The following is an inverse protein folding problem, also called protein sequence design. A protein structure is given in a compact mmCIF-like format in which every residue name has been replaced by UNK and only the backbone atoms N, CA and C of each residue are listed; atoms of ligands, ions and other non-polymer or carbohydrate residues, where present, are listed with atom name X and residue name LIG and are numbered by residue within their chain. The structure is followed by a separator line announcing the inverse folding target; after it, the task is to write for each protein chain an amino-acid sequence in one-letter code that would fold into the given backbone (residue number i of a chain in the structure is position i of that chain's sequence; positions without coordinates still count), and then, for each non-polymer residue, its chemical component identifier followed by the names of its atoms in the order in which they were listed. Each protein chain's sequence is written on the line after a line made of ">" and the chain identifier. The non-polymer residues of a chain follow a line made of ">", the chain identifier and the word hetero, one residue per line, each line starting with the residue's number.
data_IF_165504723596
#
_entry.id   IF_165504723596
#
_cell.length_a   1.000
_cell.length_b   1.000
_cell.length_c   1.000
_cell.angle_alpha   90.00
_cell.angle_beta   90.00
_cell.angle_gamma   90.00
#
_symmetry.space_group_name_H-M   'P 1'
#
loop_
_entity.id
_entity.type
_entity.pdbx_description
1 polymer ?
#
# COMPACT_ATOMS: atom_id res chain seq x y z
N UNK A 1 10.46 64.15 51.81
CA UNK A 1 10.92 63.16 51.54
C UNK A 1 10.08 61.87 51.69
N UNK A 2 9.84 61.61 50.95
CA UNK A 2 8.75 59.78 50.89
C UNK A 2 9.67 59.33 49.41
N UNK A 3 10.68 58.41 49.46
CA UNK A 3 11.07 57.40 48.39
C UNK A 3 10.16 56.22 48.34
N UNK A 4 9.91 56.36 46.83
CA UNK A 4 9.44 54.74 46.12
C UNK A 4 10.59 54.03 45.95
N UNK A 5 10.31 53.20 46.72
CA UNK A 5 10.97 51.90 46.23
C UNK A 5 9.91 50.76 45.65
N UNK A 6 10.11 50.75 44.48
CA UNK A 6 9.62 49.77 43.00
C UNK A 6 10.14 48.13 43.34
N UNK A 7 9.39 47.44 43.77
CA UNK A 7 9.92 46.21 44.01
C UNK A 7 9.66 45.22 43.16
N UNK A 8 10.83 45.29 42.51
CA UNK A 8 11.60 44.18 41.36
C UNK A 8 11.28 42.90 41.74
N UNK A 9 10.23 42.22 40.27
CA UNK A 9 10.31 40.79 41.26
C UNK A 9 11.00 39.98 41.08
N UNK A 10 10.85 39.42 42.22
CA UNK A 10 11.41 37.91 42.32
C UNK A 10 12.29 36.92 41.44
N UNK A 11 13.47 36.72 41.44
CA UNK A 11 13.94 35.70 40.16
C UNK A 11 13.11 34.49 40.42
N UNK A 12 12.71 34.10 41.30
CA UNK A 12 11.74 33.03 41.45
C UNK A 12 10.07 33.10 40.69
N UNK A 13 9.82 34.13 40.46
CA UNK A 13 8.51 34.39 39.53
C UNK A 13 8.67 34.40 38.10
N UNK A 14 9.92 34.39 37.29
CA UNK A 14 10.86 34.49 36.36
C UNK A 14 10.87 33.28 35.75
N UNK A 15 11.63 32.42 36.78
CA UNK A 15 11.67 31.14 36.55
C UNK A 15 10.56 29.95 36.31
N UNK A 16 9.35 30.62 36.90
CA UNK A 16 7.64 30.20 37.09
C UNK A 16 7.42 30.27 35.53
N UNK A 17 7.74 31.21 34.89
CA UNK A 17 6.54 32.19 33.96
C UNK A 17 7.56 31.31 32.64
N UNK A 18 8.83 31.50 32.80
CA UNK A 18 9.76 30.92 31.80
C UNK A 18 9.12 29.09 31.50
N UNK A 19 9.10 28.54 32.64
CA UNK A 19 8.61 26.82 33.01
C UNK A 19 7.30 26.81 32.44
N UNK A 20 6.40 27.53 32.72
CA UNK A 20 5.07 27.71 32.05
C UNK A 20 5.14 27.56 30.34
N UNK A 21 5.92 28.77 29.68
CA UNK A 21 5.92 29.08 28.63
C UNK A 21 6.77 27.50 28.15
N UNK A 22 7.69 27.07 27.87
CA UNK A 22 8.06 25.42 27.72
C UNK A 22 7.37 24.93 27.66
N UNK A 23 6.24 24.81 28.80
CA UNK A 23 5.50 23.31 29.08
C UNK A 23 4.68 23.94 27.94
N UNK A 24 4.01 25.01 27.50
CA UNK A 24 2.90 25.27 26.33
C UNK A 24 3.27 25.14 25.02
N UNK A 25 4.78 25.36 25.19
CA UNK A 25 5.02 25.28 23.85
C UNK A 25 5.67 23.66 23.33
N UNK A 26 5.89 23.43 24.40
CA UNK A 26 5.84 21.62 24.14
C UNK A 26 4.49 20.54 24.18
N UNK A 27 3.22 21.51 24.88
CA UNK A 27 2.18 20.74 24.44
C UNK A 27 1.50 21.13 23.02
N UNK A 28 1.76 22.73 22.21
CA UNK A 28 1.48 23.15 21.06
C UNK A 28 2.67 22.06 20.36
N UNK A 29 3.66 21.93 20.39
CA UNK A 29 4.48 21.12 19.29
C UNK A 29 3.87 19.65 19.49
N UNK A 30 3.21 18.62 20.38
CA UNK A 30 2.94 17.58 20.62
C UNK A 30 1.97 17.74 19.80
N UNK A 31 0.78 19.24 19.97
CA UNK A 31 -0.49 19.13 19.34
C UNK A 31 -0.52 19.38 18.01
N UNK A 32 0.49 19.92 17.45
CA UNK A 32 0.86 20.18 15.88
C UNK A 32 1.35 18.81 15.33
N UNK A 33 1.79 17.93 15.63
CA UNK A 33 2.31 16.73 15.33
C UNK A 33 1.21 15.41 14.31
N UNK A 34 0.10 15.84 15.02
CA UNK A 34 -0.91 14.94 13.94
C UNK A 34 -1.06 15.59 12.43
N UNK A 35 -0.37 14.98 11.55
CA UNK A 35 -0.42 14.95 10.26
C UNK A 35 -1.86 14.68 10.34
N UNK A 36 -2.31 15.04 8.91
CA UNK A 36 -3.62 14.76 8.83
C UNK A 36 -3.91 13.56 7.93
N UNK A 37 -3.61 12.37 8.99
CA UNK A 37 -4.13 11.09 8.06
C UNK A 37 -5.55 11.14 7.69
N UNK A 38 -5.17 11.47 6.03
CA UNK A 38 -6.59 11.31 5.42
C UNK A 38 -7.20 9.64 5.61
N UNK A 39 -7.97 9.66 5.83
CA UNK A 39 -8.61 8.18 6.21
C UNK A 39 -8.30 7.51 4.67
N UNK A 40 -7.45 6.32 5.32
CA UNK A 40 -7.40 5.01 4.57
C UNK A 40 -7.92 4.35 4.15
N UNK A 41 -7.87 4.23 2.71
CA UNK A 41 -9.25 4.16 1.39
C UNK A 41 -9.54 2.55 2.21
N UNK A 42 -10.44 2.03 2.64
CA UNK A 42 -11.57 1.63 2.90
C UNK A 42 -11.53 -0.27 1.93
N UNK A 43 -10.87 -1.10 2.16
CA UNK A 43 -10.99 -2.37 1.24
C UNK A 43 -11.86 -3.40 2.12
N UNK A 44 -12.46 -4.04 1.11
CA UNK A 44 -12.86 -5.12 1.79
C UNK A 44 -12.06 -6.09 2.68
N UNK A 45 -12.45 -6.98 3.94
CA UNK A 45 -11.53 -7.51 5.15
C UNK A 45 -10.48 -8.79 4.66
N UNK A 46 -11.08 -9.59 3.41
CA UNK A 46 -10.26 -10.47 2.46
C UNK A 46 -9.21 -10.11 1.35
N UNK A 47 -10.04 -8.42 1.27
CA UNK A 47 -8.75 -7.98 0.01
C UNK A 47 -7.94 -7.05 1.43
N UNK A 48 -7.90 -6.83 2.68
CA UNK A 48 -6.54 -6.18 3.14
C UNK A 48 -5.67 -7.50 3.78
N UNK A 49 -6.24 -8.67 4.04
CA UNK A 49 -5.24 -9.98 4.13
C UNK A 49 -4.63 -10.49 3.18
N UNK A 50 -5.65 -10.25 1.96
CA UNK A 50 -4.65 -10.82 0.51
C UNK A 50 -3.15 -9.61 0.77
N UNK A 51 -3.28 -8.16 0.81
CA UNK A 51 -2.78 -7.07 0.44
C UNK A 51 -1.26 -7.49 1.50
N UNK A 52 -1.60 -7.96 2.91
CA UNK A 52 -1.00 -7.75 3.95
C UNK A 52 0.33 -9.19 3.78
N UNK A 53 -0.29 -10.47 3.52
CA UNK A 53 0.38 -11.55 2.74
C UNK A 53 1.52 -10.70 1.48
N UNK A 54 0.85 -10.38 0.26
CA UNK A 54 1.45 -9.83 -0.59
C UNK A 54 2.95 -8.78 -0.47
N UNK A 55 2.14 -7.84 0.47
CA UNK A 55 3.56 -6.54 0.64
C UNK A 55 4.16 -7.47 1.74
N UNK A 56 4.13 -8.66 2.33
CA UNK A 56 4.51 -9.39 3.21
C UNK A 56 5.61 -10.00 2.84
N UNK A 57 5.14 -10.75 1.97
CA UNK A 57 5.87 -11.37 0.74
C UNK A 57 7.14 -10.70 -0.04
N UNK A 58 7.06 -9.01 -0.05
CA UNK A 58 7.92 -8.03 -0.78
C UNK A 58 8.60 -7.66 0.30
N UNK A 59 8.48 -7.72 1.57
CA UNK A 59 8.75 -7.39 3.03
C UNK A 59 10.06 -8.48 3.27
N UNK A 60 9.96 -10.18 2.99
CA UNK A 60 10.28 -10.70 3.27
C UNK A 60 11.10 -11.70 1.90
N UNK A 61 11.63 -10.41 0.72
CA UNK A 61 11.89 -11.62 -0.36
C UNK A 61 11.29 -12.83 -0.97
N UNK A 62 10.28 -13.16 -0.49
CA UNK A 62 9.23 -14.45 -0.97
C UNK A 62 8.60 -14.60 -2.02
N UNK A 63 9.80 -14.04 -3.41
CA UNK A 63 9.35 -14.65 -4.79
C UNK A 63 8.25 -15.96 -5.02
N UNK A 64 8.61 -17.03 -4.11
CA UNK A 64 7.48 -17.74 -4.50
C UNK A 64 5.88 -17.68 -4.30
N UNK A 65 5.92 -16.95 -2.76
CA UNK A 65 4.67 -16.34 -2.60
C UNK A 65 4.54 -15.23 -3.32
N UNK A 66 5.17 -14.37 -4.47
CA UNK A 66 4.88 -13.65 -5.02
C UNK A 66 4.57 -14.12 -6.63
N UNK A 67 4.62 -15.26 -6.66
CA UNK A 67 4.53 -15.57 -7.83
C UNK A 67 3.15 -16.72 -7.65
N UNK A 68 2.98 -17.04 -6.68
CA UNK A 68 1.79 -18.23 -6.12
C UNK A 68 0.89 -17.02 -6.37
N UNK A 69 0.79 -15.47 -5.85
CA UNK A 69 -0.39 -14.77 -6.32
C UNK A 69 -0.36 -13.96 -6.92
N UNK A 70 0.54 -14.22 -7.82
CA UNK A 70 0.43 -13.30 -9.42
C UNK A 70 -0.25 -14.13 -10.67
N UNK A 71 -0.69 -13.48 -11.62
CA UNK A 71 -1.10 -13.67 -12.93
C UNK A 71 -2.39 -14.75 -12.46
N UNK A 72 -3.80 -14.30 -12.68
CA UNK A 72 -4.95 -15.32 -13.24
C UNK A 72 -4.75 -15.32 -14.22
N UNK A 73 -4.94 -16.82 -14.37
CA UNK A 73 -5.68 -17.75 -15.89
C UNK A 73 -7.29 -17.98 -15.78
N UNK A 74 -8.40 -17.73 -16.39
CA UNK A 74 -9.87 -18.35 -16.15
C UNK A 74 -9.58 -19.95 -16.45
N UNK A 75 -10.57 -20.58 -16.00
CA UNK A 75 -10.50 -21.90 -16.44
C UNK A 75 -10.85 -21.96 -17.80
N UNK A 76 -11.14 -21.43 -18.77
CA UNK A 76 -11.97 -20.70 -19.79
C UNK A 76 -10.62 -20.47 -20.83
N UNK A 77 -10.07 -19.47 -20.32
CA UNK A 77 -8.59 -19.26 -21.18
C UNK A 77 -7.48 -20.33 -21.29
N UNK A 78 -7.64 -21.26 -20.30
CA UNK A 78 -6.56 -22.18 -19.52
C UNK A 78 -7.32 -23.47 -20.48
N UNK A 79 -8.18 -23.39 -21.07
CA UNK A 79 -8.98 -24.75 -21.45
C UNK A 79 -8.56 -24.34 -23.34
N UNK A 80 -8.50 -23.05 -23.32
CA UNK A 80 -7.73 -22.47 -24.55
C UNK A 80 -6.65 -22.72 -25.23
N UNK A 81 -5.74 -22.87 -24.35
CA UNK A 81 -4.12 -22.96 -23.96
C UNK A 81 -3.47 -24.33 -25.11
N UNK A 82 -2.62 -24.24 -26.21
CA UNK A 82 -2.28 -25.65 -26.50
C UNK A 82 -1.79 -26.69 -25.44
N UNK A 83 -2.33 -28.20 -26.10
CA UNK A 83 -1.99 -28.95 -24.92
C UNK A 83 -0.20 -28.97 -24.50
N UNK A 84 0.17 -29.05 -23.04
CA UNK A 84 1.53 -28.97 -22.62
C UNK A 84 2.14 -27.47 -22.92
N UNK A 85 1.17 -26.70 -23.34
CA UNK A 85 1.84 -24.81 -23.07
C UNK A 85 1.56 -23.92 -21.76
N UNK A 86 0.70 -24.99 -20.46
CA UNK A 86 0.17 -24.45 -19.21
C UNK A 86 1.74 -24.54 -18.74
N UNK A 87 2.56 -24.80 -19.13
CA UNK A 87 3.77 -24.96 -17.83
C UNK A 87 4.58 -23.90 -18.77
N UNK A 88 5.00 -23.78 -20.16
CA UNK A 88 5.21 -22.53 -20.59
C UNK A 88 4.66 -21.26 -20.24
N UNK A 89 3.26 -21.30 -20.10
CA UNK A 89 2.49 -20.06 -19.57
C UNK A 89 3.04 -19.66 -18.62
N UNK A 90 3.21 -20.75 -16.97
CA UNK A 90 3.44 -20.44 -15.99
C UNK A 90 5.05 -19.68 -15.99
N UNK A 91 6.13 -20.52 -17.06
CA UNK A 91 7.37 -20.16 -16.20
C UNK A 91 7.91 -18.68 -16.75
N UNK A 92 6.69 -18.50 -17.89
CA UNK A 92 6.92 -16.96 -18.49
C UNK A 92 6.61 -16.42 -17.10
N UNK A 93 5.44 -16.11 -17.04
CA UNK A 93 4.57 -15.73 -16.13
C UNK A 93 5.35 -15.19 -14.55
N UNK A 94 5.76 -16.43 -14.07
CA UNK A 94 7.12 -16.36 -12.92
C UNK A 94 8.56 -15.86 -12.94
N UNK A 95 8.54 -15.90 -14.52
CA UNK A 95 9.49 -14.74 -15.23
C UNK A 95 9.34 -13.13 -15.21
N UNK A 96 8.51 -13.30 -15.62
CA UNK A 96 7.79 -11.94 -15.05
C UNK A 96 7.59 -11.51 -13.86
N UNK A 97 7.66 -11.78 -12.80
CA UNK A 97 7.05 -11.37 -11.41
C UNK A 97 8.48 -11.29 -10.88
N UNK A 98 9.13 -12.60 -11.02
CA UNK A 98 11.07 -12.15 -10.42
C UNK A 98 11.95 -11.01 -11.47
N UNK A 99 11.69 -10.94 -12.51
CA UNK A 99 12.21 -9.45 -13.66
C UNK A 99 11.69 -8.14 -12.53
N UNK A 100 10.38 -8.10 -12.00
CA UNK A 100 9.55 -6.83 -11.60
C UNK A 100 10.33 -6.73 -10.40
N UNK A 101 10.07 -8.09 -9.37
CA UNK A 101 11.15 -7.53 -8.32
C UNK A 101 12.24 -6.92 -8.30
N UNK A 102 13.36 -8.05 -8.62
CA UNK A 102 14.70 -7.10 -9.29
C UNK A 102 14.44 -5.82 -9.24
N UNK A 103 13.48 -5.56 -10.81
CA UNK A 103 13.52 -4.03 -10.75
C UNK A 103 13.23 -3.06 -9.92
N UNK A 104 12.57 -3.36 -9.08
CA UNK A 104 11.73 -2.70 -8.23
C UNK A 104 12.50 -2.12 -7.21
N UNK A 105 12.87 -3.66 -6.63
CA UNK A 105 14.24 -3.72 -5.63
C UNK A 105 15.43 -2.87 -5.55
N UNK A 106 16.39 -3.12 -6.96
CA UNK A 106 17.15 -2.08 -7.74
C UNK A 106 16.87 -0.88 -7.46
N UNK A 107 16.14 -0.06 -8.14
CA UNK A 107 15.24 1.33 -8.21
C UNK A 107 14.84 1.67 -6.88
N UNK A 108 13.90 1.45 -6.11
CA UNK A 108 13.27 1.60 -5.08
C UNK A 108 14.08 1.36 -3.78
N UNK A 109 14.76 -0.23 -3.52
CA UNK A 109 15.02 -0.44 -1.98
C UNK A 109 14.51 -1.66 -1.99
N UNK A 110 14.16 -1.49 -0.68
CA UNK A 110 14.12 -3.13 0.32
C UNK A 110 12.58 -2.37 0.73
N UNK A 111 11.73 -2.82 0.85
CA UNK A 111 10.15 -2.50 0.89
C UNK A 111 9.94 -2.46 2.55
N UNK A 112 9.41 -1.20 3.12
CA UNK A 112 8.99 -1.31 4.24
C UNK A 112 7.82 -0.76 4.82
N UNK A 113 6.65 -0.53 4.06
CA UNK A 113 5.41 -0.63 4.38
C UNK A 113 4.85 -0.13 3.36
N UNK A 114 3.39 -0.06 3.11
CA UNK A 114 2.04 0.30 2.40
C UNK A 114 0.89 1.00 3.15
N UNK A 115 0.19 2.22 2.68
CA UNK A 115 -0.86 2.96 2.65
C UNK A 115 -1.55 2.31 1.59
N UNK A 116 -3.12 1.87 1.71
CA UNK A 116 -4.08 2.09 0.23
C UNK A 116 -4.55 3.64 0.61
N UNK A 117 -4.08 4.08 -1.00
CA UNK A 117 -5.18 5.67 -1.17
C UNK A 117 -6.28 5.29 -1.99
N UNK A 118 -6.36 4.41 -2.82
CA UNK A 118 -7.89 4.04 -3.50
C UNK A 118 -8.00 2.77 -3.91
N UNK A 119 -9.10 2.49 -3.29
CA UNK A 119 -9.94 1.14 -3.97
C UNK A 119 -11.03 1.22 -5.06
N UNK A 120 -11.07 0.70 -6.32
CA UNK A 120 -12.39 0.63 -6.91
C UNK A 120 -12.67 -0.70 -7.23
N UNK A 121 -14.25 -1.33 -6.80
CA UNK A 121 -14.60 -2.68 -6.39
C UNK A 121 -15.80 -2.55 -7.92
N UNK A 122 -15.25 -3.81 -8.70
CA UNK A 122 -16.55 -3.59 -9.88
C UNK A 122 -16.66 -5.28 -9.58
N UNK A 123 -17.84 -5.64 -9.90
CA UNK A 123 -18.09 -7.11 -9.82
C UNK A 123 -18.72 -7.43 -11.53
N UNK A 124 -18.45 -8.69 -11.85
CA UNK A 124 -18.52 -8.84 -13.66
C UNK A 124 -18.96 -10.32 -13.43
N UNK A 125 -20.43 -10.00 -13.78
CA UNK A 125 -21.15 -11.41 -13.72
C UNK A 125 -20.61 -12.28 -15.22
N UNK A 126 -21.08 -13.96 -15.36
CA UNK A 126 -20.10 -14.21 -16.46
C UNK A 126 -21.38 -13.97 -17.36
N UNK A 127 -22.01 -13.14 -17.75
CA UNK A 127 -23.22 -12.72 -18.43
C UNK A 127 -22.46 -11.60 -18.99
N UNK A 128 -21.93 -10.64 -18.48
CA UNK A 128 -21.07 -9.22 -19.06
C UNK A 128 -20.05 -9.72 -19.15
N UNK A 129 -19.28 -10.66 -19.12
CA UNK A 129 -17.48 -11.03 -20.10
C UNK A 129 -17.65 -11.31 -20.97
N UNK A 130 -18.40 -11.49 -22.21
CA UNK A 130 -18.36 -10.98 -23.56
C UNK A 130 -18.28 -9.60 -23.81
N UNK A 131 -18.19 -8.41 -23.24
CA UNK A 131 -17.83 -7.27 -23.48
C UNK A 131 -16.41 -6.80 -22.38
N UNK A 132 -16.05 -7.74 -21.48
CA UNK A 132 -14.73 -7.57 -20.65
C UNK A 132 -14.08 -8.38 -21.36
N UNK A 133 -12.93 -7.83 -22.30
CA UNK A 133 -11.95 -8.57 -22.96
C UNK A 133 -10.90 -8.63 -22.14
N UNK A 134 -10.31 -9.81 -21.88
CA UNK A 134 -9.38 -11.05 -21.19
C UNK A 134 -9.68 -10.90 -19.95
N UNK A 135 -10.54 -10.23 -19.20
CA UNK A 135 -10.75 -10.09 -17.44
C UNK A 135 -12.02 -11.13 -16.84
N UNK A 136 -11.42 -12.28 -16.83
CA UNK A 136 -13.08 -13.31 -16.44
C UNK A 136 -13.85 -12.78 -15.27
N UNK A 137 -14.82 -13.41 -14.88
CA UNK A 137 -15.56 -13.13 -14.13
C UNK A 137 -15.19 -12.65 -12.97
N UNK A 138 -16.04 -12.51 -11.74
CA UNK A 138 -15.69 -12.24 -10.36
C UNK A 138 -15.90 -10.56 -10.01
N UNK A 139 -15.08 -10.66 -8.60
CA UNK A 139 -14.54 -9.46 -7.68
C UNK A 139 -13.57 -8.38 -8.46
N UNK A 140 -13.62 -7.71 -9.10
CA UNK A 140 -12.74 -7.17 -9.13
C UNK A 140 -12.26 -6.13 -8.54
N UNK A 141 -10.89 -5.75 -7.90
CA UNK A 141 -10.38 -4.18 -7.04
C UNK A 141 -9.33 -4.11 -7.88
N UNK A 142 -9.53 -2.50 -8.47
CA UNK A 142 -8.45 -1.26 -8.83
C UNK A 142 -8.30 -1.15 -7.66
N UNK A 143 -6.65 -1.08 -7.12
CA UNK A 143 -6.28 -0.22 -6.09
C UNK A 143 -5.03 0.47 -6.66
N UNK A 144 -4.71 1.78 -5.66
CA UNK A 144 -3.28 2.61 -5.63
C UNK A 144 -2.88 2.44 -4.38
N UNK A 145 -1.91 1.81 -3.86
CA UNK A 145 -1.22 1.85 -3.07
C UNK A 145 -0.11 3.21 -2.63
N UNK A 146 0.53 4.02 -1.90
CA UNK A 146 1.60 4.47 -1.57
C UNK A 146 2.51 2.85 -0.91
N UNK A 147 3.42 2.70 -1.82
CA UNK A 147 4.67 1.72 -1.05
C UNK A 147 5.57 2.36 -0.53
N UNK A 148 6.44 2.36 0.30
CA UNK A 148 7.93 2.68 1.00
C UNK A 148 8.78 2.04 0.96
N UNK A 149 9.84 2.60 0.57
CA UNK A 149 11.25 1.87 0.11
C UNK A 149 12.47 2.48 1.30
N UNK A 150 13.29 1.75 0.82
CA UNK A 150 14.82 2.26 1.47
C UNK A 150 15.24 3.62 0.92
N UNK A 151 15.77 3.23 -0.46
CA UNK A 151 15.97 4.35 -1.71
C UNK A 151 15.39 5.22 -1.69
N UNK A 152 13.94 4.67 -2.60
CA UNK A 152 13.30 5.82 -2.89
C UNK A 152 12.06 5.86 -1.84
N UNK A 153 11.76 6.92 -0.88
CA UNK A 153 10.72 7.10 -0.01
C UNK A 153 9.44 6.43 0.08
N UNK A 154 8.69 6.55 -1.39
CA UNK A 154 7.53 6.49 -1.99
C UNK A 154 7.06 5.68 -3.15
N UNK A 155 6.73 4.63 -3.55
CA UNK A 155 6.45 4.44 -5.07
C UNK A 155 4.48 4.39 -5.02
N UNK A 156 4.21 5.03 -6.07
CA UNK A 156 2.80 4.79 -6.57
C UNK A 156 2.58 2.90 -7.03
N UNK A 157 1.73 2.42 -6.33
CA UNK A 157 1.39 1.15 -7.06
C UNK A 157 0.08 1.01 -7.47
N UNK A 158 -0.24 0.85 -8.69
CA UNK A 158 -1.45 0.03 -9.08
C UNK A 158 -1.74 -1.17 -9.34
N UNK A 159 -2.39 -1.42 -8.27
CA UNK A 159 -2.70 -3.19 -8.85
C UNK A 159 -3.96 -3.60 -9.32
N UNK A 160 -4.26 -4.64 -10.34
CA UNK A 160 -5.54 -4.70 -10.19
C UNK A 160 -5.68 -6.58 -9.72
N UNK A 161 -6.85 -6.56 -8.95
CA UNK A 161 -6.64 -7.86 -8.50
C UNK A 161 -8.26 -8.46 -8.95
N UNK A 162 -7.86 -10.16 -9.22
CA UNK A 162 -9.04 -10.83 -8.85
C UNK A 162 -9.78 -11.53 -8.27
N UNK A 163 -10.99 -12.11 -7.88
CA UNK A 163 -11.69 -12.95 -7.22
C UNK A 163 -12.92 -13.47 -8.02
N UNK A 164 -12.10 -14.76 -7.83
CA UNK A 164 -13.76 -15.35 -9.19
C UNK A 164 -15.05 -15.60 -8.39
N UNK A 165 -14.63 -16.24 -7.23
CA UNK A 165 -15.82 -15.95 -6.45
C UNK A 165 -15.78 -16.27 -5.03
N UNK A 166 -17.02 -15.92 -4.41
CA UNK A 166 -16.91 -15.85 -3.38
C UNK A 166 -16.48 -17.09 -2.57
N UNK A 167 -15.10 -16.74 -1.51
CA UNK A 167 -14.30 -17.66 -0.83
C UNK A 167 -13.08 -18.18 -1.55
N UNK A 168 -13.24 -17.35 -2.50
CA UNK A 168 -11.52 -17.95 -3.76
C UNK A 168 -10.82 -16.73 -3.06
N UNK A 169 -9.34 -16.73 -2.93
CA UNK A 169 -8.18 -15.96 -2.61
C UNK A 169 -8.70 -14.73 -4.02
N UNK A 170 -7.77 -13.67 -3.49
CA UNK A 170 -7.42 -12.22 -4.66
C UNK A 170 -6.30 -13.09 -5.20
N UNK A 171 -6.18 -12.54 -6.38
CA UNK A 171 -4.59 -12.77 -7.39
C UNK A 171 -4.46 -11.39 -8.41
N UNK A 172 -3.24 -11.15 -7.96
CA UNK A 172 -2.58 -9.74 -9.01
C UNK A 172 -2.97 -9.86 -10.56
N UNK A 173 -3.96 -9.60 -10.94
CA UNK A 173 -3.83 -9.98 -12.62
C UNK A 173 -2.80 -8.87 -13.18
N UNK A 174 -2.60 -8.00 -12.74
CA UNK A 174 -1.55 -6.39 -13.14
C UNK A 174 -1.25 -5.64 -12.09
N UNK A 175 0.19 -4.71 -12.46
CA UNK A 175 0.78 -4.17 -11.44
C UNK A 175 1.23 -2.79 -12.13
N UNK A 176 1.60 -1.91 -11.76
CA UNK A 176 2.97 -0.53 -12.03
C UNK A 176 3.24 -0.65 -10.57
N UNK A 177 4.35 -0.04 -10.93
CA UNK A 177 5.06 0.77 -9.47
C UNK A 177 6.07 1.96 -10.46
N UNK A 178 5.45 3.47 -9.73
CA UNK A 178 5.88 4.60 -10.24
C UNK A 178 6.35 5.14 -8.77
N UNK A 179 7.61 5.59 -9.47
CA UNK A 179 7.80 6.98 -8.56
C UNK A 179 7.01 8.09 -7.65
N UNK A 180 6.59 8.27 -6.87
CA UNK A 180 5.93 9.40 -7.02
C UNK A 180 6.41 10.88 -7.72
N UNK A 181 6.50 11.51 -8.01
CA UNK A 181 6.90 13.03 -8.73
C UNK A 181 7.62 14.01 -7.56
#
# INVERSE_FOLDING_TARGET
>A
MTNDLQSLPSEASRWRRRMRFFLWISVLLLACTKGKERPSACVPADCQQFLDKYFGAWKSKDIATLQAVSFYLSPEDRSRLPEGSLEMWRESKNKLVTENFERVTREFGDFQGYEVLRAKTTTISPQEQPAANTIGSGTHIELVCKARFSKKHNAHVGLHLIKEAEGSQYIVAAWNFQAEP
#
